data_IF_225488614621
#
_entry.id   IF_225488614621
#
_cell.length_a   1.000
_cell.length_b   1.000
_cell.length_c   1.000
_cell.angle_alpha   90.00
_cell.angle_beta   90.00
_cell.angle_gamma   90.00
#
_symmetry.space_group_name_H-M   'P 1'
#
loop_
_entity.id
_entity.type
_entity.pdbx_description
1 polymer ?
#
# COMPACT_ATOMS: atom_id res chain seq x y z
N UNK A 1 -23.34 -21.71 25.01
CA UNK A 1 -22.24 -21.14 25.24
C UNK A 1 -22.25 -19.69 24.47
N UNK A 2 -22.12 -18.40 25.05
CA UNK A 2 -21.46 -17.43 24.44
C UNK A 2 -20.29 -17.77 23.72
N UNK A 3 -20.06 -17.15 22.54
CA UNK A 3 -18.69 -17.37 21.56
C UNK A 3 -17.89 -16.28 22.44
N UNK A 4 -16.59 -16.80 22.86
CA UNK A 4 -15.65 -16.55 22.94
C UNK A 4 -14.89 -15.24 22.04
N UNK A 5 -14.89 -14.06 22.55
CA UNK A 5 -14.75 -12.80 21.45
C UNK A 5 -13.24 -13.63 21.01
N UNK A 6 -13.03 -13.23 19.33
CA UNK A 6 -11.78 -13.94 18.88
C UNK A 6 -10.66 -13.22 19.26
N UNK A 7 -9.42 -13.87 19.21
CA UNK A 7 -8.19 -13.29 19.57
C UNK A 7 -7.61 -12.21 17.91
N UNK A 8 -6.96 -11.38 18.08
CA UNK A 8 -6.88 -10.12 16.72
C UNK A 8 -6.64 -10.69 15.26
N UNK A 9 -5.43 -12.17 16.31
CA UNK A 9 -5.53 -13.00 14.71
C UNK A 9 -6.33 -13.89 14.18
N UNK A 10 -6.90 -14.71 14.97
CA UNK A 10 -8.17 -15.33 15.07
C UNK A 10 -9.56 -14.59 13.88
N UNK A 11 -9.69 -13.13 14.05
CA UNK A 11 -10.29 -12.08 13.85
C UNK A 11 -10.17 -12.15 12.45
N UNK A 12 -8.37 -11.34 12.12
CA UNK A 12 -8.49 -11.31 10.90
C UNK A 12 -8.03 -12.12 9.76
N UNK A 13 -7.22 -13.08 10.24
CA UNK A 13 -8.04 -14.90 9.53
C UNK A 13 -9.17 -14.88 9.19
N UNK A 14 -10.00 -14.50 9.73
CA UNK A 14 -11.44 -14.89 9.54
C UNK A 14 -12.39 -13.63 8.57
N UNK A 15 -11.40 -12.54 8.31
CA UNK A 15 -12.01 -11.16 7.75
C UNK A 15 -11.08 -10.99 6.40
N UNK A 16 -9.65 -11.85 6.17
CA UNK A 16 -8.91 -11.77 5.08
C UNK A 16 -9.54 -12.98 4.42
N UNK A 17 -9.92 -14.34 4.72
CA UNK A 17 -10.98 -15.45 4.20
C UNK A 17 -12.25 -16.30 3.97
N UNK A 18 -13.12 -14.94 4.56
CA UNK A 18 -14.12 -15.10 5.23
C UNK A 18 -15.13 -16.46 4.16
N UNK A 19 -15.97 -17.12 4.49
CA UNK A 19 -16.92 -17.73 3.82
C UNK A 19 -18.45 -17.55 4.03
N UNK A 20 -18.88 -16.66 4.76
CA UNK A 20 -19.76 -16.07 4.48
C UNK A 20 -19.75 -14.47 5.14
N UNK A 21 -20.46 -14.06 4.36
CA UNK A 21 -20.59 -11.95 4.05
C UNK A 21 -21.98 -11.57 4.35
N UNK A 22 -22.31 -11.21 5.37
CA UNK A 22 -23.76 -10.51 5.56
C UNK A 22 -23.36 -8.72 5.27
N UNK A 23 -24.53 -8.36 4.41
CA UNK A 23 -24.02 -7.19 4.26
C UNK A 23 -25.39 -6.22 4.35
N UNK A 24 -25.70 -5.51 5.83
CA UNK A 24 -26.46 -4.77 6.26
C UNK A 24 -26.65 -3.62 5.09
N UNK A 25 -27.83 -2.88 4.72
CA UNK A 25 -28.00 -1.72 3.97
C UNK A 25 -27.92 -2.25 2.93
N UNK A 26 -27.67 -3.55 2.31
CA UNK A 26 -27.67 -3.90 0.76
C UNK A 26 -29.39 -2.98 0.46
N UNK A 27 -29.37 -2.70 -1.07
CA UNK A 27 -30.33 -2.00 -1.43
C UNK A 27 -30.43 -2.16 -3.24
N UNK A 28 -31.48 -2.39 -3.81
CA UNK A 28 -32.02 -2.42 -5.27
C UNK A 28 -31.42 -1.09 -5.83
N UNK A 29 -31.36 0.30 -4.80
CA UNK A 29 -31.29 1.68 -5.29
C UNK A 29 -29.91 1.86 -5.77
N UNK A 30 -29.58 2.22 -7.16
CA UNK A 30 -28.09 2.15 -7.18
C UNK A 30 -27.35 4.27 -6.37
N UNK A 31 -26.44 3.81 -6.50
CA UNK A 31 -25.85 4.97 -5.64
C UNK A 31 -25.87 4.88 -3.77
N UNK A 32 -26.61 3.83 -3.34
CA UNK A 32 -26.41 3.71 -1.83
C UNK A 32 -25.76 2.66 -1.98
N UNK A 33 -24.38 3.23 -0.67
CA UNK A 33 -23.69 2.57 -0.08
C UNK A 33 -23.22 1.16 0.43
N UNK A 34 -24.30 0.03 0.45
CA UNK A 34 -24.52 -0.96 0.93
C UNK A 34 -24.98 -1.51 -0.55
N UNK A 35 -25.46 -1.27 -1.27
CA UNK A 35 -25.41 -1.49 -3.23
C UNK A 35 -24.09 -1.31 -3.78
N UNK A 36 -23.63 -0.47 -3.33
CA UNK A 36 -22.11 -0.80 -4.08
C UNK A 36 -21.13 -1.69 -3.63
N UNK A 37 -21.03 -1.88 -2.29
CA UNK A 37 -20.18 -3.06 -1.85
C UNK A 37 -20.76 -4.24 -2.38
N UNK A 38 -22.44 -4.91 -2.34
CA UNK A 38 -22.57 -5.73 -3.13
C UNK A 38 -21.88 -6.23 -4.70
N UNK A 39 -22.17 -4.97 -5.18
CA UNK A 39 -21.86 -4.74 -6.61
C UNK A 39 -20.22 -5.00 -6.99
N UNK A 40 -19.63 -4.65 -6.09
CA UNK A 40 -17.91 -4.39 -5.99
C UNK A 40 -17.64 -6.69 -5.70
N UNK A 41 -18.29 -6.57 -5.08
CA UNK A 41 -18.03 -8.30 -4.40
C UNK A 41 -18.44 -9.47 -5.50
N UNK A 42 -19.15 -8.75 -6.01
CA UNK A 42 -19.85 -9.34 -7.48
C UNK A 42 -19.34 -9.51 -8.62
N UNK A 43 -18.79 -8.32 -8.75
CA UNK A 43 -18.23 -8.03 -10.25
C UNK A 43 -16.74 -8.17 -10.04
N UNK A 44 -15.76 -8.43 -8.76
CA UNK A 44 -14.62 -9.19 -8.67
C UNK A 44 -14.55 -10.82 -8.74
N UNK A 45 -15.79 -11.29 -8.43
CA UNK A 45 -16.17 -12.54 -8.76
C UNK A 45 -15.73 -13.31 -7.09
N UNK A 46 -15.81 -12.63 -5.86
CA UNK A 46 -15.73 -13.47 -4.72
C UNK A 46 -16.95 -14.36 -4.66
N UNK A 47 -16.10 -15.69 -4.44
CA UNK A 47 -16.18 -17.37 -4.72
C UNK A 47 -16.86 -17.35 -3.55
N UNK A 48 -17.44 -16.62 -2.22
CA UNK A 48 -18.02 -16.90 -0.06
C UNK A 48 -19.18 -16.95 -1.26
N UNK A 49 -20.09 -16.90 -0.46
CA UNK A 49 -21.63 -16.76 0.39
C UNK A 49 -21.79 -15.38 0.62
N UNK A 50 -22.30 -14.44 -0.05
CA UNK A 50 -22.59 -13.66 0.06
C UNK A 50 -24.42 -12.98 0.35
N UNK A 51 -24.58 -12.57 1.41
CA UNK A 51 -26.31 -12.48 2.01
C UNK A 51 -26.21 -11.27 2.24
N UNK A 52 -27.25 -10.30 1.14
CA UNK A 52 -27.50 -8.94 1.65
C UNK A 52 -28.92 -9.22 2.19
N UNK A 53 -29.07 -8.12 3.44
CA UNK A 53 -29.83 -8.02 4.33
C UNK A 53 -30.46 -6.40 4.36
N UNK A 54 -32.06 -7.09 4.08
CA UNK A 54 -32.52 -5.12 3.97
C UNK A 54 -34.24 -5.88 4.68
N UNK A 55 -34.85 -4.72 5.36
CA UNK A 55 -35.97 -4.96 6.09
C UNK A 55 -36.89 -5.59 4.66
N UNK A 56 -36.83 -4.94 3.42
CA UNK A 56 -37.65 -5.29 2.29
C UNK A 56 -37.88 -6.71 2.20
N UNK A 57 -36.81 -7.17 2.12
CA UNK A 57 -36.28 -8.62 1.79
C UNK A 57 -36.24 -8.56 0.35
N UNK A 58 -36.48 -9.83 -0.26
CA UNK A 58 -36.69 -10.21 -1.50
C UNK A 58 -35.11 -10.51 -2.44
N UNK A 59 -35.16 -10.35 -3.83
CA UNK A 59 -34.05 -10.31 -4.49
C UNK A 59 -33.22 -9.32 -4.46
N UNK A 60 -31.75 -9.13 -4.16
CA UNK A 60 -31.12 -8.03 -4.25
C UNK A 60 -29.90 -8.52 -5.32
N UNK A 61 -29.58 -7.88 -6.06
CA UNK A 61 -28.11 -8.00 -7.11
C UNK A 61 -28.87 -9.80 -7.46
N UNK A 62 -29.45 -10.24 -7.70
CA UNK A 62 -29.63 -11.74 -8.00
C UNK A 62 -29.26 -12.47 -6.63
N UNK A 63 -29.36 -12.40 -5.54
CA UNK A 63 -29.00 -12.51 -4.23
C UNK A 63 -30.75 -12.53 -3.35
N UNK A 64 -30.92 -13.92 -2.74
CA UNK A 64 -31.91 -13.53 -1.81
C UNK A 64 -31.35 -12.92 -0.71
N UNK A 65 -32.07 -11.91 0.04
CA UNK A 65 -32.11 -10.84 0.74
C UNK A 65 -32.93 -11.42 1.71
N UNK A 66 -32.66 -11.60 3.43
CA UNK A 66 -33.03 -11.51 4.63
C UNK A 66 -33.29 -10.02 5.08
N UNK A 67 -34.38 -10.17 5.82
CA UNK A 67 -35.25 -9.02 6.53
C UNK A 67 -34.27 -8.27 7.23
N UNK A 68 -33.64 -9.45 7.99
CA UNK A 68 -32.55 -9.19 9.60
C UNK A 68 -31.38 -10.06 9.67
N UNK A 69 -30.32 -9.61 10.56
CA UNK A 69 -29.50 -10.56 10.56
C UNK A 69 -29.81 -11.79 10.96
N UNK A 70 -30.49 -11.96 12.02
CA UNK A 70 -31.30 -13.16 12.26
C UNK A 70 -31.62 -14.35 11.86
N UNK A 71 -32.12 -14.09 10.63
CA UNK A 71 -33.28 -14.94 9.68
C UNK A 71 -32.05 -15.76 8.87
N UNK A 72 -30.52 -15.03 9.26
CA UNK A 72 -29.37 -15.95 9.02
C UNK A 72 -29.13 -17.23 9.15
N UNK A 73 -29.25 -17.99 8.93
CA UNK A 73 -28.73 -19.40 9.37
C UNK A 73 -27.37 -19.89 9.07
N UNK A 74 -26.71 -20.02 10.18
CA UNK A 74 -25.48 -20.47 10.61
C UNK A 74 -25.01 -19.36 10.81
N UNK A 75 -22.88 -19.96 10.86
CA UNK A 75 -22.44 -18.75 11.22
C UNK A 75 -21.91 -17.46 10.20
N UNK A 76 -21.81 -16.41 10.76
CA UNK A 76 -21.17 -15.31 9.74
C UNK A 76 -20.27 -14.96 9.71
N UNK A 77 -18.91 -14.93 8.83
CA UNK A 77 -17.24 -14.66 9.41
C UNK A 77 -17.60 -13.22 9.29
N UNK A 78 -17.91 -12.72 7.96
CA UNK A 78 -18.41 -11.00 8.04
C UNK A 78 -19.30 -9.94 8.11
N UNK A 79 -19.72 -9.39 8.57
CA UNK A 79 -20.78 -8.37 8.76
C UNK A 79 -20.44 -6.75 8.31
N UNK A 80 -20.98 -6.77 7.25
CA UNK A 80 -20.68 -5.23 6.87
C UNK A 80 -21.87 -4.56 7.19
N UNK A 81 -21.33 -3.44 7.61
CA UNK A 81 -22.37 -2.26 8.27
C UNK A 81 -22.52 -1.02 6.78
N UNK A 82 -23.78 -0.92 6.45
CA UNK A 82 -23.29 0.00 5.52
C UNK A 82 -24.96 0.90 4.90
N UNK A 83 -25.29 1.70 6.80
CA UNK A 83 -26.54 1.68 6.89
C UNK A 83 -26.14 3.23 7.61
N UNK A 84 -27.24 4.25 8.03
CA UNK A 84 -27.50 5.28 8.91
C UNK A 84 -26.95 4.38 10.44
N UNK A 85 -26.80 5.48 10.95
CA UNK A 85 -25.73 5.42 12.47
C UNK A 85 -26.67 4.34 13.42
N UNK A 86 -27.85 5.04 13.45
CA UNK A 86 -28.97 4.28 14.61
C UNK A 86 -28.95 2.52 13.57
N UNK A 87 -29.26 3.00 12.77
CA UNK A 87 -29.46 1.47 12.41
C UNK A 87 -28.36 -0.09 12.48
N UNK A 88 -27.17 0.86 11.96
CA UNK A 88 -25.83 0.46 12.40
C UNK A 88 -25.43 0.03 13.85
N UNK A 89 -25.82 0.58 14.68
CA UNK A 89 -25.81 0.42 16.11
C UNK A 89 -26.71 -1.29 16.41
N UNK A 90 -28.10 -0.90 16.16
CA UNK A 90 -28.68 -1.88 15.99
C UNK A 90 -28.55 -3.20 15.72
N UNK A 91 -27.93 -3.00 14.35
CA UNK A 91 -26.99 -4.28 14.07
C UNK A 91 -26.18 -4.45 14.93
N UNK A 92 -25.24 -3.61 15.49
CA UNK A 92 -23.99 -4.61 16.08
C UNK A 92 -24.78 -4.69 17.70
N UNK A 93 -25.94 -4.74 17.88
CA UNK A 93 -26.75 -5.28 19.14
C UNK A 93 -27.08 -6.69 18.88
N UNK A 94 -27.28 -6.84 17.60
CA UNK A 94 -27.83 -7.62 17.09
C UNK A 94 -26.83 -9.04 17.11
N UNK A 95 -25.57 -8.29 16.26
CA UNK A 95 -24.66 -9.12 16.51
C UNK A 95 -23.75 -10.22 17.87
N UNK A 96 -23.99 -9.11 19.04
CA UNK A 96 -23.96 -9.61 19.90
C UNK A 96 -24.29 -11.01 20.79
N UNK A 97 -25.78 -11.34 19.63
CA UNK A 97 -26.41 -12.79 20.12
C UNK A 97 -26.05 -13.40 18.57
N UNK A 98 -25.30 -13.14 17.61
CA UNK A 98 -25.14 -14.05 16.67
C UNK A 98 -23.55 -14.56 16.39
N UNK A 99 -23.51 -15.27 15.98
CA UNK A 99 -22.06 -16.50 15.74
C UNK A 99 -21.27 -15.28 14.58
N UNK A 100 -21.11 -13.99 15.21
CA UNK A 100 -20.08 -13.29 14.45
C UNK A 100 -19.22 -13.19 14.54
N UNK A 101 -17.57 -13.06 13.46
CA UNK A 101 -16.28 -12.91 13.92
C UNK A 101 -16.29 -11.35 13.87
N UNK A 102 -16.17 -11.21 12.56
CA UNK A 102 -16.10 -9.84 12.51
C UNK A 102 -16.99 -8.41 11.70
N UNK A 103 -16.91 -7.43 11.72
CA UNK A 103 -17.78 -6.08 11.66
C UNK A 103 -17.10 -5.38 10.96
N UNK A 104 -17.25 -5.24 9.56
CA UNK A 104 -16.92 -3.99 8.89
C UNK A 104 -17.59 -2.79 9.06
N UNK A 105 -17.68 -1.55 9.86
CA UNK A 105 -18.47 -0.71 9.94
C UNK A 105 -17.71 0.57 9.12
N UNK A 106 -18.61 0.56 7.46
CA UNK A 106 -18.35 1.79 7.05
C UNK A 106 -19.46 2.96 7.43
N UNK A 107 -20.55 2.95 7.93
CA UNK A 107 -21.09 3.94 8.56
C UNK A 107 -20.14 4.85 9.40
N UNK A 108 -20.39 6.09 8.73
CA UNK A 108 -19.97 7.78 9.62
C UNK A 108 -20.85 8.07 10.43
N UNK A 109 -21.40 8.94 11.10
CA UNK A 109 -22.15 9.81 12.20
C UNK A 109 -21.64 9.32 13.66
N UNK A 110 -20.43 9.32 13.69
CA UNK A 110 -19.50 8.71 15.40
C UNK A 110 -18.80 10.31 15.51
N UNK A 111 -17.97 10.31 16.29
CA UNK A 111 -17.04 10.80 16.94
C UNK A 111 -16.53 12.90 16.01
N UNK A 112 -16.79 12.31 14.68
CA UNK A 112 -16.40 12.80 13.69
C UNK A 112 -17.49 14.04 13.44
N UNK A 113 -18.59 13.54 13.56
CA UNK A 113 -20.18 14.12 13.69
C UNK A 113 -20.27 14.96 15.06
N UNK A 114 -19.10 15.84 15.68
CA UNK A 114 -19.85 16.13 17.30
C UNK A 114 -20.06 16.23 18.10
N UNK A 115 -21.27 16.88 18.72
CA UNK A 115 -21.75 16.59 19.65
C UNK A 115 -23.08 15.32 19.99
N UNK A 116 -23.61 15.10 18.39
CA UNK A 116 -24.60 14.07 18.05
C UNK A 116 -23.84 13.04 18.17
N UNK A 117 -22.71 12.96 17.66
CA UNK A 117 -21.62 11.93 17.12
C UNK A 117 -20.94 11.34 18.21
N UNK A 118 -20.85 12.01 19.37
CA UNK A 118 -20.09 11.51 20.75
C UNK A 118 -21.29 10.41 21.38
N UNK A 119 -22.69 11.21 21.54
CA UNK A 119 -23.31 9.82 21.83
C UNK A 119 -23.65 8.91 21.13
N UNK A 120 -23.34 8.52 19.83
CA UNK A 120 -23.30 7.61 19.38
C UNK A 120 -22.14 6.55 19.69
N UNK A 121 -21.05 7.30 19.67
CA UNK A 121 -19.58 6.97 20.12
C UNK A 121 -19.89 5.93 21.17
N UNK A 122 -20.28 6.61 22.24
CA UNK A 122 -20.52 5.63 23.75
C UNK A 122 -21.29 4.51 23.52
N UNK A 123 -22.28 5.21 22.47
CA UNK A 123 -23.50 3.65 23.01
C UNK A 123 -22.55 2.78 21.69
N UNK A 124 -21.54 2.89 20.83
CA UNK A 124 -20.58 1.83 20.12
C UNK A 124 -19.97 1.43 21.28
N UNK A 125 -18.92 2.37 21.89
CA UNK A 125 -18.12 1.61 23.31
C UNK A 125 -18.91 0.67 24.14
N UNK A 126 -20.04 1.14 24.81
CA UNK A 126 -20.80 -0.12 25.57
C UNK A 126 -21.27 -1.51 24.73
N UNK A 127 -21.37 -1.45 23.47
CA UNK A 127 -21.75 -2.81 22.58
C UNK A 127 -20.71 -3.42 22.90
N UNK A 128 -19.06 -2.77 22.33
CA UNK A 128 -17.99 -3.19 22.11
C UNK A 128 -17.18 -3.62 23.21
N UNK A 129 -17.85 -3.25 24.95
CA UNK A 129 -17.27 -4.38 26.08
C UNK A 129 -17.19 -5.39 25.79
N UNK A 130 -18.64 -5.84 25.87
CA UNK A 130 -18.81 -7.37 25.79
C UNK A 130 -19.33 -8.06 24.26
N UNK A 131 -18.86 -7.48 23.27
CA UNK A 131 -18.94 -7.82 22.11
C UNK A 131 -17.99 -9.17 21.75
N UNK A 132 -18.56 -10.37 21.25
CA UNK A 132 -18.36 -11.63 21.08
C UNK A 132 -17.23 -11.86 19.11
N UNK A 133 -17.08 -10.52 19.26
CA UNK A 133 -16.38 -10.40 17.83
C UNK A 133 -15.63 -9.25 17.99
N UNK A 134 -14.93 -8.37 16.44
CA UNK A 134 -14.10 -7.68 16.12
C UNK A 134 -14.35 -6.77 15.37
N UNK A 135 -14.38 -5.21 15.73
CA UNK A 135 -14.71 -4.73 14.42
C UNK A 135 -13.66 -3.82 13.99
N UNK A 136 -13.73 -3.35 12.63
CA UNK A 136 -12.90 -2.69 11.94
C UNK A 136 -13.93 -1.48 11.47
N UNK A 137 -13.46 -0.37 11.71
CA UNK A 137 -14.30 0.92 12.06
C UNK A 137 -14.33 1.42 13.05
N UNK A 138 -15.68 2.08 13.35
CA UNK A 138 -15.99 2.53 12.31
C UNK A 138 -15.67 3.69 11.34
N UNK A 139 -16.63 4.46 10.48
CA UNK A 139 -16.42 5.48 9.74
C UNK A 139 -15.20 5.17 8.78
N UNK A 140 -15.19 4.16 8.30
CA UNK A 140 -14.16 3.43 7.08
C UNK A 140 -14.67 3.24 5.92
N UNK A 141 -13.73 3.15 4.64
CA UNK A 141 -13.64 3.17 3.19
C UNK A 141 -13.72 1.71 2.94
N UNK A 142 -13.55 0.69 4.50
CA UNK A 142 -13.84 -0.76 4.08
C UNK A 142 -12.22 -1.77 3.87
N UNK A 143 -12.46 -2.94 3.72
CA UNK A 143 -11.76 -3.95 3.38
C UNK A 143 -11.15 -4.71 2.24
N UNK A 144 -10.15 -4.68 1.69
CA UNK A 144 -9.90 -4.84 0.43
C UNK A 144 -8.63 -6.23 0.35
N UNK A 145 -9.00 -7.29 -0.45
CA UNK A 145 -7.44 -8.36 -0.82
C UNK A 145 -7.68 -8.87 -2.06
N UNK A 146 -7.02 -8.25 -2.87
CA UNK A 146 -7.05 -9.08 -4.58
C UNK A 146 -7.08 -10.51 -4.68
N UNK A 147 -6.15 -11.05 -3.15
CA UNK A 147 -5.53 -12.39 -3.85
C UNK A 147 -7.29 -13.64 -3.63
N UNK A 148 -8.27 -13.07 -3.49
CA UNK A 148 -9.00 -13.73 -2.80
C UNK A 148 -10.67 -13.26 -3.62
N UNK A 149 -10.44 -11.67 -4.37
CA UNK A 149 -11.43 -10.87 -4.61
C UNK A 149 -12.43 -10.48 -3.70
N UNK A 150 -11.78 -10.48 -2.77
CA UNK A 150 -12.55 -9.91 -1.36
C UNK A 150 -12.63 -8.45 -1.66
N UNK A 151 -13.53 -7.26 -1.93
CA UNK A 151 -14.23 -6.46 -1.66
C UNK A 151 -14.97 -5.62 -0.60
N UNK A 152 -14.61 -5.35 0.42
CA UNK A 152 -15.54 -5.37 1.55
C UNK A 152 -15.76 -3.54 1.42
N UNK A 153 -15.98 -3.04 0.47
CA UNK A 153 -15.78 -1.45 0.12
C UNK A 153 -17.10 -1.13 -0.67
N UNK A 154 -17.39 0.29 -0.86
CA UNK A 154 -18.31 1.10 -1.93
C UNK A 154 -17.25 1.77 -2.59
N UNK A 155 -15.56 1.69 -2.68
CA UNK A 155 -15.14 2.74 -3.10
C UNK A 155 -14.76 1.52 -4.59
N UNK A 156 -14.75 2.16 -5.93
CA UNK A 156 -14.36 1.83 -7.33
C UNK A 156 -12.76 1.60 -7.51
N UNK A 157 -12.75 2.96 -6.40
CA UNK A 157 -10.74 3.12 -6.37
C UNK A 157 -10.09 1.85 -6.39
N UNK A 158 -10.61 1.09 -5.74
CA UNK A 158 -9.59 -0.59 -5.49
C UNK A 158 -9.82 -1.42 -6.75
N UNK A 159 -10.55 -1.18 -7.29
CA UNK A 159 -10.99 -2.08 -8.74
C UNK A 159 -10.01 -2.48 -9.28
N UNK A 160 -9.68 -3.74 -9.66
CA UNK A 160 -8.31 -4.03 -10.76
C UNK A 160 -7.13 -3.96 -10.15
N UNK A 161 -6.93 -3.83 -8.62
CA UNK A 161 -5.89 -3.78 -8.09
C UNK A 161 -5.33 -5.98 -7.82
N UNK A 162 -4.17 -5.85 -8.29
CA UNK A 162 -3.48 -7.30 -8.36
C UNK A 162 -2.72 -7.69 -7.47
N UNK A 163 -3.02 -8.48 -6.74
CA UNK A 163 -2.27 -9.53 -5.58
C UNK A 163 -0.59 -8.47 -6.06
N UNK A 164 0.23 -8.52 -4.13
CA UNK A 164 1.49 -8.52 -4.33
C UNK A 164 1.59 -8.31 -3.29
N UNK A 165 2.69 -7.37 -3.08
CA UNK A 165 3.60 -7.61 -1.88
C UNK A 165 3.52 -6.50 -0.19
N UNK A 166 2.40 -5.62 -0.80
CA UNK A 166 1.96 -4.54 -0.24
C UNK A 166 0.69 -4.57 0.60
N UNK A 167 1.22 -4.40 2.02
CA UNK A 167 -0.07 -4.14 3.47
C UNK A 167 0.19 -2.75 3.00
N UNK A 168 -1.87 -2.31 3.11
CA UNK A 168 -1.95 -0.43 3.47
C UNK A 168 -3.03 -0.91 4.73
N UNK A 169 -2.40 -0.27 5.60
CA UNK A 169 -3.17 0.66 6.53
C UNK A 169 -3.41 2.29 6.61
N UNK A 170 -4.52 2.22 6.76
CA UNK A 170 -5.30 4.19 6.60
C UNK A 170 -6.52 4.42 7.30
N UNK A 171 -5.38 5.15 8.30
CA UNK A 171 -7.05 6.32 9.08
C UNK A 171 -7.81 6.89 8.11
N UNK A 172 -7.67 7.23 6.65
CA UNK A 172 -8.65 8.21 5.57
C UNK A 172 -8.92 7.18 4.59
N UNK A 173 -9.81 6.63 4.35
CA UNK A 173 -10.45 6.09 3.13
C UNK A 173 -9.77 6.59 1.76
N UNK A 174 -10.11 7.88 1.67
CA UNK A 174 -10.07 8.21 0.27
C UNK A 174 -8.20 8.68 -0.10
N UNK A 175 -7.51 8.63 0.95
CA UNK A 175 -6.05 8.65 0.86
C UNK A 175 -5.29 7.07 0.83
N UNK A 176 -5.97 6.26 1.30
CA UNK A 176 -5.54 4.56 0.75
C UNK A 176 -5.95 4.32 -0.99
N UNK A 177 -7.48 5.09 -1.20
CA UNK A 177 -7.58 4.73 -2.63
C UNK A 177 -6.66 5.52 -3.40
N UNK A 178 -6.36 6.77 -2.83
CA UNK A 178 -5.32 6.97 -4.24
C UNK A 178 -4.17 6.31 -4.17
N UNK A 179 -3.32 6.30 -3.20
CA UNK A 179 -2.07 5.58 -2.81
C UNK A 179 -2.31 4.01 -3.41
N UNK A 180 -3.65 3.25 -3.47
CA UNK A 180 -3.33 1.94 -4.08
C UNK A 180 -3.41 2.12 -5.62
N UNK A 181 -3.94 3.21 -6.02
CA UNK A 181 -4.32 3.74 -7.43
C UNK A 181 -3.08 3.81 -7.93
N UNK A 182 -2.15 4.65 -7.24
CA UNK A 182 -0.83 5.00 -7.41
C UNK A 182 0.66 4.02 -7.48
N UNK A 183 0.32 2.91 -6.64
CA UNK A 183 0.75 1.73 -6.76
C UNK A 183 0.31 0.60 -7.72
N UNK A 184 -0.82 0.85 -8.14
CA UNK A 184 -1.47 -0.38 -8.90
C UNK A 184 -0.92 0.47 -10.88
N UNK A 185 -0.88 1.70 -11.00
CA UNK A 185 -0.14 2.30 -12.39
C UNK A 185 1.09 2.32 -12.20
N UNK A 186 1.96 1.81 -11.38
CA UNK A 186 3.36 1.55 -11.41
C UNK A 186 3.34 -0.39 -11.45
N UNK A 187 2.65 -1.02 -11.21
CA UNK A 187 2.58 -2.24 -11.41
C UNK A 187 2.50 -2.97 -10.03
N UNK A 188 2.77 -2.30 -9.00
CA UNK A 188 2.90 -2.39 -7.67
C UNK A 188 1.82 -3.03 -7.09
N UNK A 189 1.85 -4.39 -7.14
CA UNK A 189 0.40 -5.35 -6.13
C UNK A 189 0.19 -4.86 -5.19
N UNK A 190 -0.90 -5.48 -4.64
CA UNK A 190 -1.36 -5.05 -3.25
C UNK A 190 -2.36 -6.71 -2.38
N UNK A 191 -1.11 -6.83 -1.30
CA UNK A 191 -1.64 -8.07 -0.39
C UNK A 191 -3.30 -7.73 0.14
N UNK A 192 -3.65 -6.56 1.01
CA UNK A 192 -4.11 -5.90 1.73
C UNK A 192 -4.48 -4.83 1.67
N UNK A 193 -5.80 -4.23 1.93
CA UNK A 193 -6.21 -2.98 2.12
C UNK A 193 -6.73 -2.80 3.51
N UNK A 194 -6.54 -1.72 4.32
CA UNK A 194 -7.81 -1.60 5.73
C UNK A 194 -7.71 -0.12 5.80
N UNK A 195 -8.88 0.36 5.42
CA UNK A 195 -9.09 1.68 5.81
C UNK A 195 -9.68 1.37 7.51
N UNK A 196 -9.09 2.08 8.58
CA UNK A 196 -9.11 1.51 9.56
C UNK A 196 -10.30 2.52 10.49
N UNK A 197 -10.43 3.87 9.94
CA UNK A 197 -11.48 4.50 10.69
C UNK A 197 -10.95 5.11 11.37
N UNK A 198 -11.96 5.29 12.33
CA UNK A 198 -12.12 6.26 13.91
C UNK A 198 -11.61 4.89 14.88
N UNK A 199 -10.92 3.39 14.78
CA UNK A 199 -10.08 2.50 15.17
C UNK A 199 -11.28 2.06 16.51
N UNK A 200 -12.61 1.94 16.61
CA UNK A 200 -12.83 1.67 17.73
C UNK A 200 -12.25 0.56 19.11
N UNK A 201 -11.71 -0.50 18.00
CA UNK A 201 -11.36 -1.54 18.38
C UNK A 201 -10.01 -2.04 17.63
N UNK A 202 -10.00 -2.96 16.42
CA UNK A 202 -8.78 -3.26 15.72
C UNK A 202 -8.26 -1.55 15.51
N UNK A 203 -7.14 -1.91 15.65
CA UNK A 203 -6.09 -0.03 15.75
C UNK A 203 -4.89 -0.20 14.33
N UNK A 204 -4.24 0.49 14.06
CA UNK A 204 -3.17 0.42 13.07
C UNK A 204 -2.27 -0.57 13.55
N UNK A 205 -1.92 -0.84 14.93
CA UNK A 205 -0.88 -1.60 15.88
C UNK A 205 -1.31 -3.05 15.82
N UNK A 206 -2.88 -3.39 15.41
CA UNK A 206 -3.21 -4.58 15.63
C UNK A 206 -2.79 -5.12 14.45
N UNK A 207 -3.25 -4.19 13.06
CA UNK A 207 -3.30 -4.85 11.82
C UNK A 207 -1.62 -4.53 11.41
N UNK A 208 -0.69 -3.90 11.71
CA UNK A 208 0.61 -3.81 11.42
C UNK A 208 1.30 -5.22 12.48
N UNK A 209 0.78 -5.65 13.37
CA UNK A 209 1.01 -7.04 13.94
C UNK A 209 0.69 -8.26 13.58
N UNK A 210 -0.43 -8.18 12.76
CA UNK A 210 -1.29 -9.21 11.85
C UNK A 210 0.22 -9.09 10.93
N UNK A 211 -0.11 -8.17 9.81
CA UNK A 211 0.66 -7.73 8.45
C UNK A 211 2.45 -8.38 8.69
N UNK A 212 2.61 -7.98 10.11
CA UNK A 212 4.47 -8.20 10.50
C UNK A 212 4.83 -9.97 10.27
N UNK A 213 3.32 -11.06 10.71
CA UNK A 213 3.34 -12.34 10.46
C UNK A 213 2.96 -12.68 9.50
N UNK A 214 2.09 -12.21 8.48
CA UNK A 214 2.02 -12.40 7.09
C UNK A 214 2.91 -12.75 6.17
N UNK A 215 3.32 -14.22 5.46
CA UNK A 215 4.71 -13.96 4.60
C UNK A 215 4.73 -13.36 3.62
N UNK A 216 3.08 -13.01 2.60
CA UNK A 216 3.01 -12.35 2.02
C UNK A 216 3.43 -10.80 2.10
N UNK A 217 3.11 -10.41 3.11
CA UNK A 217 3.88 -9.10 3.02
C UNK A 217 4.94 -9.12 3.04
N UNK A 218 5.71 -7.92 2.40
CA UNK A 218 7.03 -7.16 2.08
C UNK A 218 7.12 -5.72 3.18
N UNK A 219 5.91 -4.96 2.45
CA UNK A 219 6.07 -3.57 3.16
C UNK A 219 4.68 -3.05 3.19
N UNK A 220 4.24 -2.67 4.61
CA UNK A 220 3.64 -1.73 5.26
C UNK A 220 3.23 -0.85 4.98
N UNK A 221 2.39 -0.23 4.24
CA UNK A 221 2.34 1.60 4.07
C UNK A 221 1.03 1.82 4.96
N UNK A 222 1.62 3.12 5.75
CA UNK A 222 0.35 3.41 6.65
C UNK A 222 0.09 4.95 6.21
N UNK A 223 -1.14 5.27 6.21
CA UNK A 223 -0.98 6.48 6.96
C UNK A 223 -1.80 6.85 8.44
N UNK A 224 -1.10 7.27 8.73
CA UNK A 224 -1.74 7.72 10.67
C UNK A 224 -1.83 9.18 10.79
N UNK A 225 -2.96 9.26 11.46
CA UNK A 225 -3.06 10.87 12.31
C UNK A 225 -2.85 10.30 13.35
N UNK A 226 -3.20 9.59 14.34
CA UNK A 226 -2.81 9.06 16.06
C UNK A 226 -2.47 7.54 15.75
N UNK A 227 -1.78 7.35 17.00
CA UNK A 227 -1.38 5.79 17.35
C UNK A 227 -1.70 5.26 18.51
N UNK A 228 -3.31 5.09 18.47
CA UNK A 228 -3.81 4.48 20.24
C UNK A 228 -3.20 3.84 20.65
N UNK A 229 -2.42 2.94 20.46
CA UNK A 229 -1.62 1.78 20.94
C UNK A 229 -0.43 2.26 20.72
N UNK A 230 0.64 3.12 20.49
CA UNK A 230 1.54 3.38 20.36
C UNK A 230 3.17 2.01 20.54
N UNK A 231 3.01 1.62 22.43
CA UNK A 231 3.93 0.45 22.18
C UNK A 231 3.85 -0.60 21.39
N UNK A 232 2.14 -1.21 20.90
CA UNK A 232 1.96 -2.28 20.28
C UNK A 232 2.55 -1.86 18.92
N UNK A 233 2.64 -0.76 18.20
CA UNK A 233 3.05 -0.09 16.82
C UNK A 233 4.25 -0.50 16.64
N UNK A 234 4.94 0.09 17.69
CA UNK A 234 6.50 0.46 18.23
C UNK A 234 7.20 -1.12 18.20
N UNK A 235 6.94 -2.26 18.74
CA UNK A 235 7.00 -3.43 19.02
C UNK A 235 6.78 -4.21 17.64
N UNK A 236 5.48 -3.97 16.97
CA UNK A 236 5.25 -4.36 15.91
C UNK A 236 6.18 -4.22 14.44
N UNK A 237 6.49 -2.68 14.56
CA UNK A 237 7.23 -2.57 13.80
C UNK A 237 8.81 -2.78 13.60
N UNK A 238 9.31 -2.39 14.94
CA UNK A 238 10.36 -2.89 15.56
C UNK A 238 10.97 -4.76 14.70
N UNK A 239 9.83 -5.68 15.09
CA UNK A 239 9.40 -6.89 14.74
C UNK A 239 9.55 -7.07 13.11
N UNK A 240 8.65 -6.47 12.53
CA UNK A 240 8.59 -6.16 11.30
C UNK A 240 10.32 -5.97 10.31
N UNK A 241 10.94 -4.73 10.79
CA UNK A 241 12.28 -4.46 10.73
C UNK A 241 13.16 -5.40 10.57
N UNK A 242 13.29 -6.14 11.57
CA UNK A 242 14.19 -6.97 11.91
C UNK A 242 14.09 -8.28 11.44
N UNK A 243 12.38 -8.78 10.74
CA UNK A 243 12.14 -9.83 9.51
C UNK A 243 12.52 -9.48 8.86
N UNK A 244 13.16 -8.26 8.21
CA UNK A 244 13.56 -7.89 6.85
C UNK A 244 12.39 -7.11 6.06
N UNK A 245 11.59 -6.97 6.98
CA UNK A 245 9.73 -6.05 6.73
C UNK A 245 10.07 -4.75 6.79
N UNK A 246 9.21 -3.86 5.73
CA UNK A 246 9.34 -2.24 5.77
C UNK A 246 8.14 -2.01 6.03
N UNK A 247 8.31 -0.75 7.13
CA UNK A 247 7.08 0.05 7.25
C UNK A 247 7.02 1.34 6.69
N UNK A 248 6.46 1.97 5.73
CA UNK A 248 6.50 3.49 5.31
C UNK A 248 5.66 4.01 6.26
N UNK A 249 5.08 4.85 6.46
CA UNK A 249 4.26 6.17 7.24
C UNK A 249 4.48 7.22 6.87
N UNK A 250 2.85 8.18 6.29
CA UNK A 250 2.72 8.79 6.20
C UNK A 250 1.85 9.38 7.45
N UNK A 251 2.54 10.87 8.40
CA UNK A 251 2.04 11.03 9.61
C UNK A 251 1.13 12.40 9.06
N UNK A 252 -0.35 12.13 9.27
CA UNK A 252 -1.18 13.80 8.83
C UNK A 252 -0.88 14.75 10.41
N UNK A 253 -1.76 15.74 10.10
CA UNK A 253 -1.11 16.73 11.53
C UNK A 253 -0.29 17.15 11.68
N UNK A 254 0.95 17.20 10.90
CA UNK A 254 1.99 17.19 11.14
C UNK A 254 2.77 18.63 11.51
N UNK A 255 1.94 20.07 11.55
CA UNK A 255 2.01 21.07 11.89
C UNK A 255 0.51 21.52 12.80
N UNK A 256 1.06 22.75 13.42
CA UNK A 256 -0.59 23.51 14.25
C UNK A 256 -1.60 23.44 13.80
N UNK A 257 -1.50 23.68 12.46
CA UNK A 257 -2.31 24.15 11.56
C UNK A 257 -3.43 22.56 11.31
N UNK A 258 -2.47 21.54 10.60
CA UNK A 258 -2.77 20.35 10.38
C UNK A 258 -3.07 19.95 11.41
N UNK A 259 -2.64 19.64 12.78
CA UNK A 259 -3.38 18.75 13.97
C UNK A 259 -4.86 19.26 14.04
N UNK A 260 -4.93 20.84 13.88
CA UNK A 260 -6.26 21.25 13.91
C UNK A 260 -7.06 20.48 13.16
N UNK A 261 -6.48 21.09 11.62
CA UNK A 261 -7.35 20.14 10.69
C UNK A 261 -7.95 18.80 10.53
N UNK A 262 -6.96 18.09 11.22
CA UNK A 262 -7.43 16.05 12.12
C UNK A 262 -8.48 16.84 12.89
N UNK A 263 -8.07 17.33 14.38
CA UNK A 263 -9.27 17.56 15.25
C UNK A 263 -10.31 17.69 14.94
N UNK A 264 -10.50 18.87 13.65
CA UNK A 264 -11.70 19.18 13.13
C UNK A 264 -12.78 17.93 12.42
N UNK A 265 -11.62 17.23 11.76
CA UNK A 265 -12.05 16.34 11.10
C UNK A 265 -12.45 14.77 11.46
N UNK A 266 -11.74 14.27 12.09
CA UNK A 266 -12.10 13.29 13.10
C UNK A 266 -12.73 13.17 14.42
N UNK A 267 -12.34 14.45 14.92
CA UNK A 267 -12.63 14.58 16.39
C UNK A 267 -11.91 14.12 17.32
N UNK A 268 -10.97 13.44 17.09
CA UNK A 268 -9.57 12.73 17.86
C UNK A 268 -8.67 13.90 18.11
N UNK A 269 -7.43 13.48 18.40
CA UNK A 269 -6.51 15.03 19.05
C UNK A 269 -5.41 14.29 18.35
N UNK A 270 -5.04 14.67 17.17
CA UNK A 270 -3.34 14.40 16.27
C UNK A 270 -2.52 14.17 17.27
N UNK A 271 -1.55 12.88 17.44
CA UNK A 271 -0.76 12.74 17.64
C UNK A 271 0.70 14.07 17.59
N UNK A 272 1.47 14.14 18.72
CA UNK A 272 2.64 14.63 18.58
C UNK A 272 3.73 14.40 17.64
N UNK A 273 3.75 15.22 16.67
CA UNK A 273 5.06 14.97 15.73
C UNK A 273 6.19 14.47 16.22
N UNK A 274 7.24 15.38 16.98
CA UNK A 274 7.86 15.11 17.47
C UNK A 274 8.22 13.47 18.37
N UNK A 275 7.17 12.99 18.91
CA UNK A 275 6.79 11.87 19.75
C UNK A 275 6.88 11.03 18.66
N UNK A 276 5.64 10.78 17.63
CA UNK A 276 5.53 9.58 16.25
C UNK A 276 7.14 9.72 15.37
N UNK A 277 7.78 10.39 15.30
CA UNK A 277 9.18 10.97 14.40
C UNK A 277 10.07 10.26 15.20
N UNK A 278 10.37 10.10 16.76
CA UNK A 278 10.98 9.29 17.61
C UNK A 278 10.62 8.03 17.75
N UNK A 279 9.76 7.84 17.76
CA UNK A 279 9.29 5.86 17.65
C UNK A 279 9.59 5.93 16.00
N UNK A 280 9.06 6.41 15.11
CA UNK A 280 9.35 5.92 13.57
C UNK A 280 10.97 5.64 13.52
N UNK A 281 11.78 6.65 14.02
CA UNK A 281 13.14 6.57 13.89
C UNK A 281 13.78 5.05 15.06
N UNK A 282 13.63 5.44 16.39
CA UNK A 282 13.96 4.21 16.85
C UNK A 282 13.32 2.63 16.39
N UNK A 283 12.35 2.74 15.36
CA UNK A 283 11.68 1.19 15.13
C UNK A 283 11.94 0.89 13.57
N UNK A 284 12.71 2.15 12.87
CA UNK A 284 13.01 1.66 11.57
C UNK A 284 11.93 1.71 10.34
N UNK A 285 10.91 2.50 11.30
CA UNK A 285 9.46 2.99 9.91
C UNK A 285 10.42 4.38 8.89
N UNK A 286 10.03 3.60 8.09
CA UNK A 286 10.16 4.75 7.03
C UNK A 286 9.48 5.66 7.03
N UNK A 287 9.91 7.09 7.57
CA UNK A 287 8.81 8.68 7.39
C UNK A 287 8.87 8.77 6.41
N UNK A 288 7.74 8.94 5.24
CA UNK A 288 7.41 9.49 4.23
C UNK A 288 7.09 10.77 4.40
N UNK A 289 7.05 11.83 3.47
CA UNK A 289 6.84 13.23 4.00
C UNK A 289 5.23 13.61 3.63
N UNK A 290 5.04 13.01 2.60
CA UNK A 290 3.58 12.79 1.65
C UNK A 290 3.41 11.62 1.33
N UNK A 291 2.25 11.86 0.68
CA UNK A 291 1.65 10.07 -0.08
C UNK A 291 2.07 10.28 -1.15
N UNK A 292 2.56 10.76 -2.18
CA UNK A 292 3.57 10.59 -3.22
C UNK A 292 5.06 10.27 -2.99
N UNK A 293 5.68 10.05 -2.34
CA UNK A 293 6.61 10.10 -1.92
C UNK A 293 6.70 8.42 -0.80
N UNK A 294 5.50 8.43 -0.41
CA UNK A 294 5.11 7.40 -0.30
C UNK A 294 5.12 5.94 -0.70
N UNK A 295 4.49 6.39 -1.66
CA UNK A 295 4.08 5.30 -2.73
C UNK A 295 5.78 5.11 -3.84
N UNK A 296 6.18 6.42 -3.75
CA UNK A 296 7.79 6.61 -4.32
C UNK A 296 9.08 5.30 -3.09
N UNK A 297 8.42 5.69 -2.17
CA UNK A 297 9.53 4.83 -1.22
C UNK A 297 8.91 3.55 -1.64
N UNK A 298 7.49 2.73 -1.89
CA UNK A 298 6.95 1.33 -1.46
C UNK A 298 7.23 1.13 -3.01
N UNK A 299 7.28 1.73 -3.90
CA UNK A 299 7.89 1.13 -4.82
C UNK A 299 8.98 0.67 -5.45
N UNK A 300 10.19 1.63 -4.67
CA UNK A 300 11.21 0.91 -4.35
C UNK A 300 11.48 -0.54 -3.63
N UNK A 301 11.35 -0.17 -2.72
CA UNK A 301 10.92 -0.99 -2.11
C UNK A 301 10.11 -2.94 -1.85
N UNK A 302 9.14 -2.75 -2.52
CA UNK A 302 7.89 -3.46 -2.90
C UNK A 302 9.08 -4.95 -4.09
N UNK A 303 9.91 -4.12 -4.78
CA UNK A 303 10.52 -5.38 -5.40
C UNK A 303 11.22 -6.16 -4.89
N UNK A 304 11.56 -5.65 -3.41
CA UNK A 304 12.29 -6.17 -2.14
C UNK A 304 13.88 -6.89 -2.83
N UNK A 305 14.74 -6.24 -3.61
CA UNK A 305 15.89 -6.40 -3.51
C UNK A 305 16.74 -5.26 -2.45
N UNK A 306 17.89 -5.98 -2.06
CA UNK A 306 18.23 -4.72 -1.32
C UNK A 306 19.67 -4.54 -1.43
N UNK A 307 19.91 -3.60 -1.60
CA UNK A 307 21.33 -2.23 -1.67
C UNK A 307 22.40 -3.07 -0.66
N UNK A 308 23.68 -3.42 -1.08
CA UNK A 308 24.49 -3.82 -0.32
C UNK A 308 25.51 -2.83 0.15
N UNK A 309 25.19 -1.53 -0.29
CA UNK A 309 25.89 0.07 0.45
C UNK A 309 25.18 0.97 -0.65
N UNK A 310 25.78 2.16 -0.30
CA UNK A 310 25.33 3.56 -1.20
C UNK A 310 25.89 4.10 -2.30
N UNK A 311 26.71 2.74 -3.12
CA UNK A 311 27.55 3.22 -4.43
C UNK A 311 26.47 3.21 -5.34
N UNK A 312 26.18 4.26 -6.28
CA UNK A 312 25.13 4.00 -7.57
C UNK A 312 25.49 4.38 -8.46
N UNK A 313 25.44 3.81 -9.44
CA UNK A 313 25.36 3.65 -11.16
C UNK A 313 24.53 4.52 -11.80
N UNK A 314 24.56 5.61 -12.53
CA UNK A 314 23.61 6.13 -13.39
C UNK A 314 23.87 5.71 -14.77
N UNK A 315 23.23 5.18 -15.43
CA UNK A 315 22.75 4.84 -17.15
C UNK A 315 21.84 5.89 -17.62
N UNK A 316 22.08 6.88 -18.53
CA UNK A 316 21.24 7.72 -19.41
C UNK A 316 21.51 7.58 -20.86
N UNK A 317 20.43 7.87 -21.24
CA UNK A 317 20.36 8.32 -23.13
C UNK A 317 20.58 9.40 -22.77
N UNK A 318 20.94 10.67 -22.01
CA UNK A 318 20.38 11.66 -22.24
C UNK A 318 21.91 12.76 -20.68
N UNK A 319 23.07 13.51 -21.29
CA UNK A 319 23.70 13.60 -20.09
C UNK A 319 23.13 14.39 -19.11
N UNK A 320 22.15 15.21 -19.50
CA UNK A 320 21.59 16.06 -18.75
C UNK A 320 20.60 15.97 -17.33
N UNK A 321 19.99 14.90 -17.74
CA UNK A 321 18.87 14.07 -16.85
C UNK A 321 19.98 13.08 -16.17
N UNK A 322 21.27 12.65 -16.18
CA UNK A 322 22.25 11.79 -15.67
C UNK A 322 22.90 13.20 -14.42
N UNK A 323 23.34 14.24 -14.88
CA UNK A 323 23.73 15.26 -14.10
C UNK A 323 22.68 15.07 -13.02
N UNK A 324 21.46 15.86 -13.46
CA UNK A 324 20.24 15.86 -12.36
C UNK A 324 20.15 14.31 -11.60
N UNK A 325 19.94 12.94 -11.90
CA UNK A 325 20.25 12.43 -10.89
C UNK A 325 21.45 11.91 -9.97
N UNK A 326 22.51 13.03 -10.66
CA UNK A 326 23.60 12.47 -10.10
C UNK A 326 23.46 13.26 -8.84
N UNK A 327 23.46 15.11 -8.99
CA UNK A 327 23.45 15.72 -7.95
C UNK A 327 22.17 15.16 -6.31
N UNK A 328 21.00 14.69 -7.22
CA UNK A 328 20.12 14.40 -6.10
C UNK A 328 20.49 13.37 -5.73
N UNK A 329 21.09 11.92 -5.63
CA UNK A 329 21.72 11.03 -5.37
C UNK A 329 22.81 11.32 -4.65
N UNK A 330 23.43 12.28 -4.89
CA UNK A 330 24.51 12.66 -3.58
C UNK A 330 24.02 13.66 -2.47
N UNK A 331 23.12 14.17 -2.85
CA UNK A 331 22.36 15.14 -1.97
C UNK A 331 21.54 14.18 -1.07
N UNK A 332 21.01 13.36 -1.49
CA UNK A 332 20.58 11.96 -0.54
C UNK A 332 21.75 11.32 0.25
N UNK A 333 22.62 10.96 0.04
CA UNK A 333 23.99 10.80 0.97
C UNK A 333 24.28 9.03 0.01
N UNK A 334 24.05 9.15 -1.12
CA UNK A 334 24.69 8.28 -1.63
C UNK A 334 26.04 8.95 -2.71
N UNK A 335 26.81 7.95 -2.93
CA UNK A 335 28.30 7.84 -3.77
C UNK A 335 27.96 7.26 -5.28
N UNK A 336 28.48 8.23 -6.00
CA UNK A 336 28.52 7.78 -7.63
C UNK A 336 29.79 7.60 -8.56
N UNK A 337 30.22 6.78 -7.53
CA UNK A 337 31.52 6.27 -7.95
C UNK A 337 32.07 6.14 -9.33
N UNK A 338 33.46 6.16 -9.44
CA UNK A 338 34.14 5.84 -11.03
C UNK A 338 34.18 4.57 -11.00
N UNK A 339 33.93 3.92 -12.29
CA UNK A 339 33.46 2.42 -12.51
C UNK A 339 34.99 1.94 -12.77
N UNK A 340 34.70 0.59 -12.49
CA UNK A 340 35.97 -0.16 -12.60
C UNK A 340 36.87 -0.31 -14.10
N UNK A 341 37.78 -0.38 -14.14
CA UNK A 341 38.50 -0.22 -15.64
C UNK A 341 37.89 -1.60 -16.34
N UNK A 342 37.55 -3.02 -15.87
CA UNK A 342 36.73 -3.81 -16.48
C UNK A 342 35.41 -3.70 -17.00
N UNK A 343 34.72 -2.91 -16.13
CA UNK A 343 33.87 -2.56 -16.59
C UNK A 343 33.14 -1.37 -17.36
N UNK A 344 34.38 -0.29 -17.54
CA UNK A 344 34.50 0.52 -18.67
C UNK A 344 34.80 -0.20 -19.87
N UNK A 345 35.37 -1.05 -20.17
CA UNK A 345 36.16 -1.76 -20.64
C UNK A 345 34.44 -2.80 -21.08
N UNK A 346 34.13 -3.25 -20.32
CA UNK A 346 32.54 -4.04 -20.81
C UNK A 346 31.59 -2.91 -21.65
N UNK A 347 31.32 -1.96 -20.91
CA UNK A 347 30.32 -0.68 -21.72
C UNK A 347 30.99 -0.12 -22.69
N UNK A 348 32.23 0.37 -22.96
CA UNK A 348 32.47 0.52 -24.49
C UNK A 348 32.31 -0.10 -25.71
N UNK A 349 31.91 -1.45 -25.34
CA UNK A 349 31.44 -2.19 -26.70
C UNK A 349 29.88 -1.56 -27.17
N UNK A 350 29.49 -0.99 -26.38
CA UNK A 350 27.85 -0.60 -26.36
C UNK A 350 27.50 1.12 -26.76
N UNK A 351 28.75 1.81 -25.44
CA UNK A 351 28.68 2.84 -25.56
C UNK A 351 29.70 4.07 -26.77
N UNK A 352 29.25 4.52 -27.79
CA UNK A 352 30.03 5.33 -28.73
C UNK A 352 31.02 6.03 -28.41
N UNK A 353 31.90 6.35 -29.00
CA UNK A 353 33.21 7.03 -28.17
C UNK A 353 33.18 8.35 -27.66
N UNK A 354 32.02 9.36 -28.44
CA UNK A 354 31.49 10.30 -27.82
C UNK A 354 30.57 10.24 -26.39
N UNK A 355 30.19 9.20 -26.20
CA UNK A 355 29.22 8.65 -24.62
C UNK A 355 30.79 8.49 -23.41
N UNK A 356 30.06 8.37 -22.66
CA UNK A 356 30.54 8.09 -21.36
C UNK A 356 30.44 6.87 -20.95
N UNK A 357 31.56 6.04 -20.61
CA UNK A 357 31.69 5.10 -19.89
C UNK A 357 32.01 5.19 -18.24
N UNK A 358 32.67 6.52 -18.10
CA UNK A 358 32.40 6.73 -16.49
C UNK A 358 31.36 6.21 -16.17
N UNK A 359 31.15 7.12 -14.41
CA UNK A 359 29.71 7.01 -14.28
C UNK A 359 29.64 9.14 -13.77
N UNK A 360 28.23 9.29 -14.46
CA UNK A 360 27.35 8.57 -15.11
C UNK A 360 27.68 8.32 -16.59
N UNK A 361 27.16 6.75 -16.99
CA UNK A 361 27.35 6.16 -17.65
C UNK A 361 26.51 6.42 -19.31
N UNK A 362 26.64 7.34 -20.25
CA UNK A 362 25.82 7.97 -21.35
C UNK A 362 26.19 7.08 -22.57
N UNK A 363 25.15 6.75 -22.95
CA UNK A 363 24.50 6.42 -24.20
C UNK A 363 24.23 6.65 -25.69
N UNK A 364 23.80 8.07 -24.88
CA UNK A 364 23.86 9.25 -26.00
C UNK A 364 22.56 8.43 -26.49
N UNK A 365 22.45 8.61 -28.33
CA UNK A 365 21.39 8.46 -28.64
C UNK A 365 21.35 7.01 -29.52
N UNK A 366 22.38 6.22 -29.08
CA UNK A 366 22.81 5.06 -29.68
C UNK A 366 21.85 4.18 -29.48
N UNK A 367 20.97 3.99 -28.42
CA UNK A 367 20.11 3.31 -28.13
C UNK A 367 19.08 3.19 -29.27
N UNK A 368 18.63 4.38 -29.92
CA UNK A 368 18.08 3.90 -31.15
C UNK A 368 18.30 3.34 -32.12
N UNK A 369 19.30 3.06 -32.30
CA UNK A 369 20.15 1.92 -33.12
C UNK A 369 19.98 0.50 -32.80
N UNK A 370 20.14 -0.12 -30.88
CA UNK A 370 20.02 -0.93 -30.42
C UNK A 370 19.29 -1.32 -29.67
N UNK A 371 18.04 -1.40 -29.25
CA UNK A 371 17.19 -1.23 -27.76
C UNK A 371 17.55 -2.42 -27.00
N UNK A 372 18.41 -3.11 -27.04
CA UNK A 372 19.28 -3.79 -26.12
C UNK A 372 20.80 -3.20 -25.30
N UNK A 373 20.60 -2.11 -25.98
CA UNK A 373 22.37 -1.84 -25.25
C UNK A 373 21.74 -1.15 -23.91
N UNK A 374 20.86 -0.63 -23.48
CA UNK A 374 20.87 -0.34 -22.40
C UNK A 374 20.51 -1.34 -21.28
N UNK A 375 19.71 -2.95 -21.90
CA UNK A 375 20.36 -3.83 -20.69
C UNK A 375 21.75 -4.28 -20.88
N UNK A 376 22.02 -4.82 -21.65
CA UNK A 376 23.42 -4.64 -21.20
C UNK A 376 24.54 -4.05 -20.61
N UNK A 377 24.37 -2.36 -20.76
CA UNK A 377 24.57 -1.70 -19.80
C UNK A 377 24.65 -1.94 -18.57
N UNK A 378 23.10 -2.46 -18.17
CA UNK A 378 22.77 -2.66 -16.76
C UNK A 378 23.63 -3.85 -16.61
N UNK A 379 23.45 -4.74 -17.46
CA UNK A 379 24.56 -6.57 -16.89
C UNK A 379 25.73 -5.92 -16.41
N UNK A 380 26.51 -5.15 -17.31
CA UNK A 380 27.75 -5.18 -16.80
C UNK A 380 28.05 -4.09 -15.77
N UNK A 381 27.05 -3.00 -15.00
CA UNK A 381 27.03 -2.56 -14.13
C UNK A 381 26.28 -2.94 -12.88
N UNK A 382 25.77 -3.87 -13.19
CA UNK A 382 25.04 -5.11 -11.68
C UNK A 382 26.68 -5.73 -11.42
N UNK A 383 27.31 -6.21 -12.48
CA UNK A 383 28.52 -7.07 -12.04
C UNK A 383 29.48 -6.24 -11.45
N UNK A 384 29.90 -5.04 -11.53
CA UNK A 384 30.66 -4.33 -10.84
C UNK A 384 30.74 -4.03 -9.35
N UNK A 385 31.36 -4.53 -8.62
CA UNK A 385 31.59 -4.65 -7.21
C UNK A 385 31.82 -3.37 -6.58
N UNK A 386 31.87 -2.64 -7.38
CA UNK A 386 32.13 -0.77 -6.77
C UNK A 386 30.88 -0.22 -7.22
N UNK A 387 29.74 -1.16 -7.60
CA UNK A 387 28.10 -0.57 -7.87
C UNK A 387 27.03 -1.34 -6.64
N UNK A 388 26.61 -0.90 -6.21
CA UNK A 388 25.40 -1.22 -5.02
C UNK A 388 23.97 -1.40 -5.88
N UNK A 389 23.50 -0.19 -6.20
CA UNK A 389 22.59 0.66 -7.14
C UNK A 389 22.45 0.62 -8.25
N UNK A 390 21.60 0.15 -9.28
CA UNK A 390 22.04 0.79 -10.44
C UNK A 390 20.56 1.88 -11.19
N UNK A 391 20.27 2.77 -11.95
CA UNK A 391 19.44 3.41 -12.33
C UNK A 391 19.78 3.59 -13.58
N UNK A 392 18.79 3.20 -14.34
CA UNK A 392 18.52 3.69 -16.10
C UNK A 392 17.60 4.93 -16.50
N UNK A 393 18.10 5.85 -16.88
CA UNK A 393 17.12 6.56 -17.49
C UNK A 393 16.99 6.92 -19.08
N UNK A 394 15.40 6.87 -19.53
CA UNK A 394 15.07 6.82 -20.94
C UNK A 394 14.26 7.57 -21.17
N UNK A 395 14.07 8.75 -21.75
CA UNK A 395 13.61 9.59 -22.54
C UNK A 395 12.69 9.22 -23.62
N UNK A 396 12.66 7.87 -23.98
CA UNK A 396 11.48 7.94 -25.44
C UNK A 396 10.99 6.77 -25.16
N UNK A 397 10.06 6.36 -25.88
CA UNK A 397 8.41 5.26 -26.07
C UNK A 397 9.69 3.97 -26.26
N UNK A 398 9.92 2.91 -25.45
CA UNK A 398 10.68 1.85 -25.39
C UNK A 398 9.29 1.17 -26.37
N UNK A 399 10.35 0.25 -27.72
CA UNK A 399 9.24 -1.09 -27.64
C UNK A 399 9.50 -2.29 -27.14
N UNK A 400 8.78 -3.27 -27.78
CA UNK A 400 9.02 -4.52 -27.04
C UNK A 400 10.36 -5.17 -26.43
N UNK A 401 10.90 -5.15 -27.52
CA UNK A 401 12.65 -5.59 -26.95
C UNK A 401 13.40 -4.91 -26.12
N UNK A 402 12.70 -3.56 -26.67
CA UNK A 402 13.79 -2.88 -25.45
C UNK A 402 13.56 -2.93 -23.75
N UNK A 403 12.24 -3.03 -23.48
CA UNK A 403 11.63 -3.79 -22.35
C UNK A 403 12.23 -5.16 -21.86
N UNK A 404 11.86 -6.00 -22.88
CA UNK A 404 12.36 -7.43 -22.73
C UNK A 404 13.97 -7.07 -22.04
N UNK A 405 14.95 -6.24 -22.94
CA UNK A 405 16.08 -6.39 -22.76
C UNK A 405 16.31 -5.56 -20.60
N UNK A 406 15.62 -5.07 -20.88
CA UNK A 406 15.80 -4.21 -19.25
C UNK A 406 15.10 -5.53 -18.24
N UNK A 407 13.94 -6.19 -18.45
CA UNK A 407 13.30 -7.13 -17.57
C UNK A 407 14.16 -8.04 -17.01
N UNK A 408 15.15 -8.53 -18.42
CA UNK A 408 16.54 -9.92 -18.64
C UNK A 408 17.08 -9.21 -18.39
N UNK A 409 17.83 -8.05 -17.85
CA UNK A 409 18.65 -7.51 -16.73
C UNK A 409 18.42 -7.10 -15.74
N UNK A 410 17.28 -7.10 -15.29
CA UNK A 410 16.79 -6.96 -13.76
C UNK A 410 17.15 -8.41 -13.61
N UNK A 411 16.47 -9.54 -13.65
CA UNK A 411 16.18 -10.84 -13.66
C UNK A 411 17.62 -11.54 -13.06
N UNK A 412 18.30 -10.76 -14.12
CA UNK A 412 20.25 -11.65 -13.81
C UNK A 412 20.74 -10.78 -12.34
N UNK A 413 20.17 -10.14 -11.71
CA UNK A 413 21.10 -9.14 -10.60
C UNK A 413 19.82 -9.30 -9.52
N UNK A 414 20.86 -9.43 -8.37
CA UNK A 414 19.11 -9.05 -6.65
C UNK A 414 19.90 -7.63 -6.27
N UNK A 415 20.97 -6.66 -7.00
CA UNK A 415 21.25 -5.26 -6.73
C UNK A 415 19.94 -4.83 -7.30
N UNK A 416 19.13 -4.45 -6.82
CA UNK A 416 18.13 -3.22 -7.06
C UNK A 416 18.46 -2.50 -8.13
N UNK A 417 17.32 -1.88 -9.19
CA UNK A 417 17.59 -1.28 -10.47
C UNK A 417 16.19 -0.75 -10.62
N UNK A 418 16.64 0.78 -10.27
CA UNK A 418 15.55 1.60 -10.51
C UNK A 418 15.27 2.21 -12.14
N UNK A 419 14.68 2.60 -12.79
CA UNK A 419 14.13 3.13 -13.71
C UNK A 419 13.23 4.40 -14.01
N UNK A 420 14.40 5.26 -14.65
CA UNK A 420 13.43 6.87 -14.61
C UNK A 420 13.10 6.60 -15.74
N UNK A 421 11.59 6.92 -16.09
CA UNK A 421 11.40 6.84 -17.63
C UNK A 421 10.63 7.97 -17.47
N UNK A 422 10.81 9.22 -18.48
CA UNK A 422 10.48 10.23 -18.00
C UNK A 422 9.11 10.93 -19.90
N UNK A 423 9.32 9.44 -20.94
CA UNK A 423 8.45 9.70 -21.80
C UNK A 423 6.53 9.61 -20.99
N UNK A 424 5.80 10.17 -22.23
CA UNK A 424 4.79 10.34 -21.55
C UNK A 424 3.53 8.62 -22.07
N UNK A 425 4.38 7.53 -22.64
CA UNK A 425 3.47 6.60 -22.78
C UNK A 425 3.85 5.36 -21.98
N UNK A 426 3.59 5.60 -20.69
CA UNK A 426 4.00 4.56 -19.88
C UNK A 426 2.70 3.25 -19.65
N UNK A 427 1.36 3.71 -20.13
CA UNK A 427 0.35 2.74 -20.16
C UNK A 427 0.20 1.80 -21.29
N UNK A 428 1.41 1.74 -22.53
CA UNK A 428 1.62 0.77 -23.54
C UNK A 428 1.31 -1.02 -22.80
N UNK A 429 1.80 -1.72 -23.67
CA UNK A 429 1.99 -3.55 -23.46
C UNK A 429 3.17 -3.24 -23.33
N UNK A 430 3.78 -2.75 -23.81
CA UNK A 430 5.34 -2.33 -23.23
C UNK A 430 6.09 -2.50 -21.75
N UNK A 431 4.78 -1.44 -21.36
CA UNK A 431 5.11 -1.26 -19.54
C UNK A 431 4.48 -2.41 -18.76
N UNK A 432 3.85 -3.25 -19.28
CA UNK A 432 3.60 -4.54 -18.42
C UNK A 432 4.90 -5.71 -18.23
N UNK A 433 5.54 -5.93 -19.29
CA UNK A 433 6.67 -6.86 -18.90
C UNK A 433 7.35 -6.19 -16.98
N UNK A 434 7.43 -5.13 -17.26
CA UNK A 434 8.12 -4.22 -16.06
C UNK A 434 7.05 -4.34 -14.81
N UNK A 435 6.19 -3.98 -15.13
CA UNK A 435 5.24 -4.53 -14.28
C UNK A 435 5.08 -5.66 -13.45
N UNK A 436 5.17 -6.61 -14.63
CA UNK A 436 4.74 -8.05 -13.93
C UNK A 436 5.86 -8.40 -13.01
N UNK A 437 7.51 -7.75 -13.15
CA UNK A 437 8.56 -8.25 -12.12
C UNK A 437 8.26 -7.13 -11.33
N UNK A 438 7.61 -5.91 -11.33
CA UNK A 438 7.63 -5.11 -10.17
C UNK A 438 8.86 -4.35 -10.19
N UNK A 439 9.31 -3.82 -11.26
CA UNK A 439 10.30 -3.68 -11.63
C UNK A 439 10.28 -1.65 -10.99
N UNK A 440 10.63 -1.32 -10.48
CA UNK A 440 10.43 0.15 -9.58
C UNK A 440 10.65 1.04 -11.02
N UNK A 441 9.54 2.00 -11.73
CA UNK A 441 9.55 3.02 -12.36
C UNK A 441 8.96 3.84 -12.20
N UNK A 442 9.97 5.48 -12.39
CA UNK A 442 9.94 6.57 -11.87
C UNK A 442 9.25 7.74 -13.14
N UNK A 443 8.07 8.50 -13.06
CA UNK A 443 8.40 9.72 -14.06
C UNK A 443 9.50 10.67 -14.31
N UNK A 444 10.78 10.83 -12.87
CA UNK A 444 11.24 11.63 -12.75
C UNK A 444 12.78 11.12 -11.89
N UNK A 445 13.67 11.85 -12.46
CA UNK A 445 15.04 11.63 -11.22
C UNK A 445 14.90 11.78 -9.89
N UNK A 446 13.75 13.54 -9.47
CA UNK A 446 13.22 13.47 -8.40
C UNK A 446 12.65 12.44 -7.76
N UNK A 447 11.54 11.78 -8.31
CA UNK A 447 10.82 10.72 -7.49
C UNK A 447 11.63 9.45 -7.58
N UNK A 448 12.65 8.98 -8.31
CA UNK A 448 13.42 7.80 -8.55
C UNK A 448 14.47 8.28 -7.37
N UNK A 449 15.35 9.57 -6.73
CA UNK A 449 15.44 10.10 -5.44
C UNK A 449 14.65 9.63 -4.14
N UNK A 450 13.55 9.88 -3.87
CA UNK A 450 12.86 9.33 -2.76
C UNK A 450 12.74 7.93 -2.48
N UNK A 451 12.46 7.09 -3.99
CA UNK A 451 12.65 5.57 -4.02
C UNK A 451 14.28 5.45 -3.21
N UNK A 452 15.05 5.96 -3.75
CA UNK A 452 16.29 5.65 -3.38
C UNK A 452 17.03 5.65 -2.00
N UNK A 453 16.29 6.89 -1.30
CA UNK A 453 16.35 7.47 0.01
C UNK A 453 15.43 6.27 0.87
N UNK A 454 15.28 5.72 0.15
CA UNK A 454 14.34 4.44 0.78
C UNK A 454 14.80 2.98 1.00
N UNK A 455 15.50 3.02 0.14
CA UNK A 455 16.67 1.31 0.20
C UNK A 455 17.95 2.09 1.09
N UNK A 456 18.24 2.98 0.83
CA UNK A 456 18.94 3.36 1.96
C UNK A 456 18.66 3.65 3.45
N UNK A 457 17.65 4.03 3.95
CA UNK A 457 17.04 3.10 4.99
C UNK A 457 16.91 1.56 5.50
N UNK A 458 17.29 1.19 4.20
CA UNK A 458 17.06 -0.56 4.77
C UNK A 458 18.93 -0.98 5.18
N UNK A 459 19.45 -0.23 5.36
CA UNK A 459 20.92 -0.71 4.91
C UNK A 459 21.90 0.25 6.10
N UNK A 460 20.76 0.92 7.29
CA UNK A 460 21.11 1.32 8.33
C UNK A 460 22.78 2.37 8.13
N UNK A 461 22.82 3.08 7.20
CA UNK A 461 24.81 3.49 6.42
C UNK A 461 23.87 4.89 5.70
N UNK A 462 22.71 5.73 6.44
CA UNK A 462 22.48 6.87 5.54
C UNK A 462 21.47 6.76 6.60
N UNK A 463 21.89 7.97 7.71
CA UNK A 463 20.89 9.15 8.65
C UNK A 463 20.59 10.08 8.39
#
# INVERSE_FOLDING_TARGET
MAACRPTVAEALDGLFDPRTIAVVGASRTKGKLGQAVLALLKSNGYGGKIIPVNPSGGEIEGLQAGRDLEEIDGPIDVVVLATPVGAALDALETCTRLNVKVVVGVTSGFSEAGDDGHENEERLRKIMQDAPFRLVGPNCEGVVRPASDLQLTFSPMFNGLRPGPVAMISQSGALAGLMALRLGERGVGINAIVSSGNETDLTAAHLLDYFGNDPQTRVVLCYVEELRDGRRFAEAAQRLTRAGKHVVAVKGGRSRAGSRAVQSHTGAMAGDDRVISAVFRETGVIRARESVAAVDAVTALAAGRRPAGNRVCIISVTGGLGVEMTDLAESAGFEVPVLDEATQTALSRYVPFYGSVSNPVDLTGVVLANPTYVGRCLEAVAADPGVDIAIAIITFVPDQQFIEALAEAFDRTDKPILIVWTGSARSNASGEALRERAVPVYDSPARAASGLAALAATTGEVT
#
